data_IF_580118785565
#
_entry.id   IF_580118785565
#
_cell.length_a   1.000
_cell.length_b   1.000
_cell.length_c   1.000
_cell.angle_alpha   90.00
_cell.angle_beta   90.00
_cell.angle_gamma   90.00
#
_symmetry.space_group_name_H-M   'P 1'
#
loop_
_entity.id
_entity.type
_entity.pdbx_description
1 polymer ?
#
# COMPACT_ATOMS: atom_id res chain seq x y z
N UNK A 1 -11.03 -26.32 -6.32
CA UNK A 1 -10.47 -25.76 -5.07
C UNK A 1 -11.08 -26.61 -4.13
N UNK A 2 -10.37 -27.05 -2.99
CA UNK A 2 -10.54 -27.55 -2.25
C UNK A 2 -11.81 -26.96 -0.92
N UNK A 3 -12.24 -25.53 -0.94
CA UNK A 3 -12.59 -25.02 0.19
C UNK A 3 -14.45 -24.44 -0.84
N UNK A 4 -14.80 -24.31 -0.12
CA UNK A 4 -16.14 -23.95 0.07
C UNK A 4 -16.39 -22.50 -0.23
N UNK A 5 -16.02 -21.22 -0.93
CA UNK A 5 -16.05 -20.06 -0.44
C UNK A 5 -16.91 -19.02 -0.76
N UNK A 6 -17.86 -19.70 -1.42
CA UNK A 6 -19.12 -19.14 -1.79
C UNK A 6 -19.98 -18.86 -0.86
N UNK A 7 -20.29 -19.89 0.02
CA UNK A 7 -20.77 -19.83 1.03
C UNK A 7 -20.57 -18.83 2.40
N UNK A 8 -18.96 -18.15 2.28
CA UNK A 8 -18.48 -17.09 2.77
C UNK A 8 -18.28 -15.93 2.48
N UNK A 9 -18.68 -16.06 1.19
CA UNK A 9 -18.85 -14.69 0.53
C UNK A 9 -18.89 -13.39 0.91
N UNK A 10 -20.12 -13.89 1.57
CA UNK A 10 -21.30 -12.50 1.67
C UNK A 10 -20.56 -11.90 3.04
N UNK A 11 -20.25 -13.29 4.45
CA UNK A 11 -19.37 -12.87 5.46
C UNK A 11 -18.47 -12.05 5.26
N UNK A 12 -17.31 -12.53 4.03
CA UNK A 12 -16.19 -12.05 3.93
C UNK A 12 -16.52 -10.33 3.73
N UNK A 13 -17.23 -10.02 2.54
CA UNK A 13 -17.71 -9.14 2.17
C UNK A 13 -17.82 -7.93 3.14
N UNK A 14 -19.07 -7.96 4.28
CA UNK A 14 -19.36 -7.24 4.95
C UNK A 14 -17.97 -7.00 6.10
N UNK A 15 -17.11 -8.09 6.62
CA UNK A 15 -15.77 -7.77 7.71
C UNK A 15 -14.65 -6.79 6.71
N UNK A 16 -14.56 -7.05 5.78
CA UNK A 16 -13.49 -6.53 4.97
C UNK A 16 -13.85 -4.92 4.29
N UNK A 17 -15.38 -5.26 3.36
CA UNK A 17 -15.62 -4.01 3.18
C UNK A 17 -16.53 -2.87 3.91
N UNK A 18 -17.54 -3.71 4.81
CA UNK A 18 -18.43 -2.34 5.77
C UNK A 18 -17.81 -2.42 7.04
N UNK A 19 -17.24 -3.37 7.52
CA UNK A 19 -16.57 -3.48 9.05
C UNK A 19 -14.78 -2.94 9.02
N UNK A 20 -14.54 -3.10 7.57
CA UNK A 20 -13.05 -2.63 7.49
C UNK A 20 -11.94 -3.51 8.26
N UNK A 21 -12.18 -4.47 8.53
CA UNK A 21 -11.40 -5.82 9.61
C UNK A 21 -10.05 -6.17 8.66
N UNK A 22 -9.27 -6.14 9.54
CA UNK A 22 -8.21 -6.48 9.18
C UNK A 22 -8.23 -7.88 8.45
N UNK A 23 -7.35 -8.12 7.43
CA UNK A 23 -7.43 -9.53 6.95
C UNK A 23 -6.59 -10.97 8.37
N UNK A 24 -5.99 -10.52 9.76
CA UNK A 24 -5.67 -11.56 10.54
C UNK A 24 -6.97 -11.60 11.19
N UNK A 25 -8.05 -11.15 11.43
CA UNK A 25 -8.99 -10.65 12.02
C UNK A 25 -10.11 -11.79 11.51
N UNK A 26 -10.35 -11.30 10.27
CA UNK A 26 -11.49 -12.00 9.27
C UNK A 26 -11.29 -13.78 9.62
N UNK A 27 -9.56 -13.88 9.41
CA UNK A 27 -9.53 -15.31 9.38
C UNK A 27 -9.40 -15.63 10.78
N UNK A 28 -9.78 -15.31 11.76
CA UNK A 28 -9.64 -15.43 13.08
C UNK A 28 -11.03 -15.55 13.06
N UNK A 29 -12.09 -14.89 12.84
CA UNK A 29 -13.60 -14.71 12.81
C UNK A 29 -13.91 -16.25 11.97
N UNK A 30 -13.61 -16.32 10.80
CA UNK A 30 -13.61 -17.75 10.10
C UNK A 30 -13.22 -18.79 10.41
N UNK A 31 -12.28 -18.67 11.26
CA UNK A 31 -12.21 -20.29 11.98
C UNK A 31 -12.77 -20.46 13.20
N UNK A 32 -13.18 -19.77 13.63
CA UNK A 32 -14.16 -19.83 15.30
C UNK A 32 -15.82 -20.08 14.95
N UNK A 33 -16.01 -19.14 13.82
CA UNK A 33 -17.48 -19.03 13.44
C UNK A 33 -17.86 -20.15 12.55
N UNK A 34 -17.14 -20.38 11.87
CA UNK A 34 -17.32 -21.26 10.45
C UNK A 34 -16.10 -22.57 10.48
N UNK A 35 -15.59 -22.83 11.29
CA UNK A 35 -14.52 -23.59 11.00
C UNK A 35 -14.04 -24.05 9.90
N UNK A 36 -13.39 -22.36 9.40
CA UNK A 36 -13.02 -22.26 7.74
C UNK A 36 -11.95 -21.23 8.14
N UNK A 37 -10.71 -22.58 7.82
CA UNK A 37 -9.52 -21.86 8.25
C UNK A 37 -8.41 -22.24 7.18
N UNK A 38 -8.83 -21.90 5.69
CA UNK A 38 -7.39 -21.94 4.29
C UNK A 38 -6.38 -20.79 4.99
N UNK A 39 -5.33 -20.70 4.39
CA UNK A 39 -4.08 -19.85 4.56
C UNK A 39 -4.49 -18.42 4.41
N UNK A 40 -3.66 -17.73 4.94
CA UNK A 40 -3.80 -15.72 4.21
C UNK A 40 -3.52 -15.80 2.99
N UNK A 41 -2.83 -16.54 2.62
CA UNK A 41 -2.79 -16.84 0.91
C UNK A 41 -3.99 -17.07 -0.08
N UNK A 42 -4.59 -17.82 0.51
CA UNK A 42 -5.79 -18.32 -0.12
C UNK A 42 -6.78 -17.47 -0.10
N UNK A 43 -6.94 -17.28 1.33
CA UNK A 43 -7.83 -15.48 1.21
C UNK A 43 -7.47 -14.08 0.03
N UNK A 44 -6.48 -14.00 0.31
CA UNK A 44 -5.89 -13.04 -0.90
C UNK A 44 -6.19 -12.90 -1.96
N UNK A 45 -6.11 -14.42 -2.44
CA UNK A 45 -5.88 -15.01 -4.18
C UNK A 45 -7.74 -14.99 -4.20
N UNK A 46 -9.05 -14.90 -3.38
CA UNK A 46 -9.90 -14.87 -3.22
C UNK A 46 -10.23 -13.90 -3.32
N UNK A 47 -9.88 -12.88 -2.59
CA UNK A 47 -10.45 -11.95 -2.20
C UNK A 47 -10.05 -10.76 -3.26
N UNK A 48 -9.15 -11.39 -4.33
CA UNK A 48 -8.71 -10.88 -5.65
C UNK A 48 -9.78 -10.98 -6.88
N UNK A 49 -9.75 -12.28 -6.86
CA UNK A 49 -10.98 -13.03 -7.56
C UNK A 49 -12.64 -12.59 -6.96
N UNK A 50 -12.65 -11.91 -6.04
CA UNK A 50 -14.09 -11.80 -6.01
C UNK A 50 -14.33 -10.09 -5.98
N UNK A 51 -12.81 -9.81 -6.99
CA UNK A 51 -12.73 -8.11 -6.74
C UNK A 51 -12.90 -6.76 -5.72
N UNK A 52 -12.06 -7.19 -4.47
CA UNK A 52 -12.57 -6.83 -2.95
C UNK A 52 -11.39 -5.76 -3.54
N UNK A 53 -11.53 -4.52 -3.02
CA UNK A 53 -10.68 -3.12 -2.68
C UNK A 53 -9.64 -3.31 -2.31
N UNK A 54 -7.80 -3.65 -2.63
CA UNK A 54 -7.24 -3.86 -1.84
C UNK A 54 -7.46 -2.65 -0.69
N UNK A 55 -6.83 -2.67 0.79
CA UNK A 55 -6.64 -1.89 2.09
C UNK A 55 -5.49 -0.66 1.34
N UNK A 56 -4.93 -1.20 1.11
CA UNK A 56 -3.66 -0.47 0.75
C UNK A 56 -3.92 0.64 -0.79
N UNK A 57 -4.02 1.53 -0.23
CA UNK A 57 -3.82 2.75 -1.41
C UNK A 57 -2.38 3.11 -1.65
N UNK A 58 -2.17 2.95 -2.69
CA UNK A 58 -0.72 2.82 -3.29
C UNK A 58 -0.11 4.56 -3.14
N UNK A 59 0.92 4.61 -2.95
CA UNK A 59 1.25 6.14 -2.87
C UNK A 59 0.92 6.78 -4.38
N UNK A 60 1.99 6.12 -5.26
CA UNK A 60 1.60 6.10 -6.66
C UNK A 60 0.21 6.74 -7.51
N UNK A 61 -1.03 6.31 -6.47
CA UNK A 61 -2.25 6.56 -7.20
C UNK A 61 -3.10 7.87 -6.73
N UNK A 62 -1.71 8.60 -5.50
CA UNK A 62 -2.29 10.13 -5.32
C UNK A 62 -1.73 10.79 -6.26
N UNK A 63 -2.34 11.69 -7.18
CA UNK A 63 -1.68 12.51 -8.19
C UNK A 63 -0.79 13.63 -7.71
N UNK A 64 -2.08 14.29 -6.42
CA UNK A 64 -1.68 15.03 -5.54
C UNK A 64 0.28 14.76 -4.87
N UNK A 65 0.21 13.54 -4.26
CA UNK A 65 1.50 13.17 -3.34
C UNK A 65 2.45 12.96 -4.61
N UNK A 66 2.27 12.39 -5.83
CA UNK A 66 2.84 11.88 -7.13
C UNK A 66 3.58 13.51 -7.38
N UNK A 67 2.72 14.68 -8.01
CA UNK A 67 3.02 15.77 -8.08
C UNK A 67 4.22 16.67 -7.10
N UNK A 68 3.38 16.78 -5.77
CA UNK A 68 4.43 17.18 -4.75
C UNK A 68 5.94 16.77 -4.75
N UNK A 69 5.79 15.44 -4.41
CA UNK A 69 7.00 14.09 -5.20
C UNK A 69 7.93 15.19 -6.07
N UNK A 70 7.52 15.00 -7.01
CA UNK A 70 8.17 15.80 -8.40
C UNK A 70 8.94 17.36 -8.10
N UNK A 71 8.25 18.03 -7.63
CA UNK A 71 8.36 19.34 -7.32
C UNK A 71 9.50 19.40 -5.89
N UNK A 72 9.91 18.40 -5.26
CA UNK A 72 10.96 18.45 -3.85
C UNK A 72 11.92 17.86 -4.87
N UNK A 73 11.97 16.49 -5.88
CA UNK A 73 12.99 16.40 -6.96
C UNK A 73 13.57 17.20 -7.28
N UNK A 74 12.47 18.40 -8.40
CA UNK A 74 13.19 19.59 -8.76
C UNK A 74 14.03 20.35 -7.93
N UNK A 75 13.35 20.49 -7.02
CA UNK A 75 14.34 21.41 -5.79
C UNK A 75 15.63 20.74 -5.41
N UNK A 76 15.69 19.13 -5.94
CA UNK A 76 16.90 18.88 -5.61
C UNK A 76 17.41 18.14 -3.88
N UNK A 77 16.02 17.90 -3.54
CA UNK A 77 16.12 17.86 -2.20
C UNK A 77 16.51 16.35 -1.48
N UNK A 78 17.03 15.92 -0.33
CA UNK A 78 17.14 14.86 -0.39
C UNK A 78 15.97 13.95 0.46
N UNK A 79 16.15 12.39 0.22
CA UNK A 79 14.72 12.47 0.71
C UNK A 79 14.66 11.78 1.84
N UNK A 80 15.37 11.92 2.91
CA UNK A 80 14.82 12.48 4.34
C UNK A 80 14.31 13.92 4.75
N UNK A 81 14.75 14.51 3.80
CA UNK A 81 14.00 16.05 3.77
C UNK A 81 12.48 16.03 2.98
N UNK A 82 12.31 15.67 2.02
CA UNK A 82 11.27 15.21 0.83
C UNK A 82 10.22 14.55 2.29
N UNK A 83 10.49 13.54 2.83
CA UNK A 83 10.04 12.49 3.82
C UNK A 83 8.95 13.39 4.84
N UNK A 84 10.04 14.55 5.35
CA UNK A 84 9.32 15.28 6.39
C UNK A 84 8.65 16.74 5.51
N UNK A 85 8.99 17.21 5.38
CA UNK A 85 8.22 17.99 4.51
C UNK A 85 6.34 17.37 3.83
N UNK A 86 6.47 16.20 2.96
CA UNK A 86 5.22 15.15 3.13
C UNK A 86 4.25 15.01 3.98
N UNK A 87 5.16 14.81 5.02
CA UNK A 87 4.13 14.32 6.43
C UNK A 87 4.07 15.61 7.42
N UNK A 88 5.20 16.17 7.58
CA UNK A 88 4.79 17.18 8.54
C UNK A 88 3.85 18.86 7.85
N UNK A 89 4.52 19.27 6.67
CA UNK A 89 4.25 20.48 5.93
C UNK A 89 2.86 20.25 5.19
N UNK A 90 2.68 19.01 4.33
CA UNK A 90 1.91 18.76 3.09
C UNK A 90 0.81 17.71 3.86
N UNK A 91 1.02 16.93 4.91
CA UNK A 91 0.12 16.71 5.68
C UNK A 91 0.56 14.78 5.06
N UNK A 92 0.86 14.29 4.02
CA UNK A 92 0.36 13.24 3.60
C UNK A 92 1.28 11.84 4.56
N UNK A 93 0.55 11.07 4.66
CA UNK A 93 0.81 9.87 5.21
C UNK A 93 1.70 8.95 4.31
N UNK A 94 3.27 8.86 4.60
CA UNK A 94 3.56 8.11 2.98
C UNK A 94 4.88 7.44 4.02
N UNK A 95 5.67 6.28 3.79
CA UNK A 95 6.93 6.11 4.53
C UNK A 95 8.29 6.08 3.55
N UNK A 96 8.91 6.12 3.96
CA UNK A 96 10.10 6.53 3.14
C UNK A 96 10.52 5.04 2.45
N UNK A 97 9.95 3.79 2.35
CA UNK A 97 10.10 2.51 1.68
C UNK A 97 9.08 3.01 0.23
N UNK A 98 7.84 3.68 0.06
CA UNK A 98 6.86 4.25 -0.64
C UNK A 98 7.07 5.29 -1.01
N UNK A 99 8.03 6.36 -0.65
CA UNK A 99 8.32 7.47 -1.16
C UNK A 99 9.82 6.85 -2.45
N UNK A 100 10.45 5.87 -1.78
CA UNK A 100 11.96 5.39 -2.15
C UNK A 100 11.29 4.55 -3.92
N UNK A 101 9.95 3.64 -3.72
CA UNK A 101 9.51 3.09 -4.97
C UNK A 101 8.86 4.09 -5.87
N UNK A 102 8.13 5.07 -5.18
CA UNK A 102 7.28 6.41 -5.92
C UNK A 102 8.66 7.22 -6.89
N UNK A 103 9.92 7.48 -6.17
CA UNK A 103 10.75 7.56 -6.95
C UNK A 103 11.41 6.88 -7.83
N UNK A 104 11.75 5.54 -7.79
CA UNK A 104 12.19 4.71 -8.64
C UNK A 104 11.53 4.25 -9.70
N UNK A 105 9.99 4.46 -9.73
CA UNK A 105 9.16 3.96 -10.64
C UNK A 105 9.28 5.48 -11.63
N UNK A 106 9.16 6.64 -10.95
CA UNK A 106 9.48 7.90 -11.93
C UNK A 106 10.74 8.13 -12.48
N UNK A 107 11.66 7.59 -11.85
CA UNK A 107 13.29 7.66 -12.53
C UNK A 107 13.62 9.23 -11.42
N UNK A 108 13.06 9.51 -10.69
CA UNK A 108 13.32 10.88 -9.78
C UNK A 108 14.50 10.31 -8.92
N UNK A 109 15.64 10.28 -9.37
CA UNK A 109 16.90 9.63 -8.86
C UNK A 109 17.37 11.17 -8.32
N UNK A 110 18.46 10.74 -6.90
CA UNK A 110 19.12 12.06 -6.63
C UNK A 110 19.90 12.46 -8.36
N UNK A 111 19.54 14.07 -8.64
CA UNK A 111 20.15 14.67 -9.74
C UNK A 111 21.83 14.55 -9.53
N UNK A 112 22.82 14.03 -9.48
CA UNK A 112 24.18 14.17 -8.65
C UNK A 112 24.59 15.22 -8.14
N UNK A 113 25.29 15.18 -6.80
CA UNK A 113 25.71 16.75 -6.13
C UNK A 113 26.24 17.35 -7.51
N UNK A 114 26.84 18.94 -7.55
CA UNK A 114 27.53 19.03 -7.92
C UNK A 114 28.67 18.81 -6.66
N UNK A 115 29.49 17.82 -7.93
CA UNK A 115 30.86 17.53 -7.80
C UNK A 115 31.10 15.79 -7.38
N UNK A 116 32.00 15.70 -8.95
CA UNK A 116 32.73 14.67 -8.87
C UNK A 116 33.10 13.85 -7.73
N UNK A 117 32.66 12.58 -7.86
CA UNK A 117 33.48 11.48 -7.39
C UNK A 117 34.16 10.60 -8.60
N UNK A 118 35.06 11.09 -9.16
CA UNK A 118 36.21 9.94 -9.69
C UNK A 118 36.44 8.76 -9.11
N UNK A 119 36.22 7.84 -9.88
CA UNK A 119 36.84 6.43 -9.91
C UNK A 119 37.99 6.21 -10.88
#
# INVERSE_FOLDING_TARGET
>A
MVYDWDRHQQTCYRLYIEEGRSLEHIMAHMKTAHDFAPSKRAFQIQFKRWNFPPKQRPAHKNDRLVARVKELWERNLAQPEMLRVLNEEDGFEIKARELMRLRTRNRWLLRAPNGDKSR
#
